data_IF_684320585500
#
_entry.id   IF_684320585500
#
_cell.length_a   1.000
_cell.length_b   1.000
_cell.length_c   1.000
_cell.angle_alpha   90.00
_cell.angle_beta   90.00
_cell.angle_gamma   90.00
#
_symmetry.space_group_name_H-M   'P 1'
#
loop_
_entity.id
_entity.type
_entity.pdbx_description
1 polymer ?
#
# COMPACT_ATOMS: atom_id res chain seq x y z
N UNK A 1 -24.45 3.28 21.52
CA UNK A 1 -23.86 4.04 20.11
C UNK A 1 -23.66 3.52 18.83
N UNK A 2 -24.30 1.99 18.66
CA UNK A 2 -24.98 1.63 16.79
C UNK A 2 -26.25 1.95 16.97
N UNK A 3 -27.00 1.47 18.22
CA UNK A 3 -28.94 2.08 18.49
C UNK A 3 -28.97 3.57 18.14
N UNK A 4 -28.34 4.10 18.44
CA UNK A 4 -28.14 5.65 18.75
C UNK A 4 -27.73 6.14 17.36
N UNK A 5 -26.67 6.01 17.13
CA UNK A 5 -26.17 6.41 15.32
C UNK A 5 -27.50 5.88 14.82
N UNK A 6 -27.68 4.58 14.79
CA UNK A 6 -28.93 4.89 13.80
C UNK A 6 -30.15 5.29 13.97
N UNK A 7 -30.74 5.58 15.08
CA UNK A 7 -31.97 6.22 15.21
C UNK A 7 -31.99 7.56 14.76
N UNK A 8 -30.68 8.87 15.43
CA UNK A 8 -30.20 9.82 15.14
C UNK A 8 -29.55 9.64 13.07
N UNK A 9 -29.76 9.00 12.82
CA UNK A 9 -28.83 8.62 10.84
C UNK A 9 -28.10 8.94 10.79
N UNK A 10 -26.83 8.84 11.85
CA UNK A 10 -24.92 9.47 12.06
C UNK A 10 -24.55 8.20 11.28
N UNK A 11 -23.44 8.24 10.73
CA UNK A 11 -22.23 7.31 10.06
C UNK A 11 -21.78 6.97 11.39
N UNK A 12 -21.24 5.93 11.16
CA UNK A 12 -20.41 4.85 11.94
C UNK A 12 -19.60 3.78 11.09
N UNK A 13 -18.02 4.04 11.60
CA UNK A 13 -17.17 3.83 11.23
C UNK A 13 -16.59 2.28 12.27
N UNK A 14 -16.79 0.88 11.67
CA UNK A 14 -16.02 -0.12 12.61
C UNK A 14 -14.61 -0.52 12.00
N UNK A 15 -13.58 -0.22 12.37
CA UNK A 15 -12.67 -0.24 11.82
C UNK A 15 -11.56 -2.11 12.26
N UNK A 16 -11.65 -2.65 11.38
CA UNK A 16 -10.49 -3.81 11.85
C UNK A 16 -11.43 -4.93 12.58
N UNK A 17 -12.29 -4.89 11.94
CA UNK A 17 -13.15 -6.29 12.62
C UNK A 17 -12.87 -7.49 12.77
N UNK A 18 -11.78 -7.48 11.78
CA UNK A 18 -11.41 -9.29 11.97
C UNK A 18 -10.66 -9.27 13.04
N UNK A 19 -9.98 -8.19 14.06
CA UNK A 19 -9.18 -8.75 15.23
C UNK A 19 -10.48 -8.61 15.94
N UNK A 20 -11.73 -8.63 15.97
CA UNK A 20 -12.69 -8.87 17.05
C UNK A 20 -13.53 -9.96 16.84
N UNK A 21 -12.97 -11.16 16.43
CA UNK A 21 -13.84 -12.55 16.15
C UNK A 21 -14.74 -13.05 17.06
N UNK A 22 -14.72 -13.17 18.31
CA UNK A 22 -15.55 -12.97 19.48
C UNK A 22 -16.82 -12.56 19.56
N UNK A 23 -17.24 -11.07 18.98
CA UNK A 23 -17.89 -10.36 18.75
C UNK A 23 -18.68 -9.85 17.47
N UNK A 24 -18.03 -10.27 16.38
CA UNK A 24 -18.95 -10.74 15.24
C UNK A 24 -20.24 -10.82 15.31
N UNK A 25 -20.33 -12.00 15.58
CA UNK A 25 -21.81 -12.51 15.68
C UNK A 25 -22.84 -12.11 16.22
N UNK A 26 -22.46 -11.25 17.62
CA UNK A 26 -22.96 -10.55 18.52
C UNK A 26 -23.28 -9.08 17.71
N UNK A 27 -22.29 -8.59 17.15
CA UNK A 27 -22.82 -7.59 15.83
C UNK A 27 -23.41 -7.74 14.90
N UNK A 28 -23.59 -8.89 14.17
CA UNK A 28 -24.38 -9.52 13.53
C UNK A 28 -25.89 -9.38 13.60
N UNK A 29 -26.35 -9.90 14.76
CA UNK A 29 -27.34 -9.89 15.38
C UNK A 29 -28.20 -8.47 15.40
N UNK A 30 -27.04 -7.72 15.98
CA UNK A 30 -27.39 -6.12 16.77
C UNK A 30 -27.86 -5.54 15.42
N UNK A 31 -26.79 -5.76 14.10
CA UNK A 31 -27.10 -4.77 12.83
C UNK A 31 -28.16 -5.26 12.08
N UNK A 32 -28.60 -6.53 12.18
CA UNK A 32 -29.87 -7.30 11.68
C UNK A 32 -31.25 -6.26 12.41
N UNK A 33 -31.23 -6.68 13.81
CA UNK A 33 -31.78 -6.32 14.60
C UNK A 33 -32.21 -4.04 14.47
N UNK A 34 -31.16 -3.37 13.82
CA UNK A 34 -30.48 -2.01 13.82
C UNK A 34 -31.32 -1.96 12.29
N UNK A 35 -30.97 -2.30 11.42
CA UNK A 35 -31.48 -2.12 10.26
C UNK A 35 -32.83 -2.08 9.56
N UNK A 36 -33.51 -2.53 10.35
CA UNK A 36 -35.06 -2.89 10.36
C UNK A 36 -35.85 -1.26 10.91
N UNK A 37 -35.06 -0.51 11.74
CA UNK A 37 -35.41 0.76 12.20
C UNK A 37 -34.96 1.95 12.56
N UNK A 38 -33.82 1.89 11.06
CA UNK A 38 -33.06 2.72 10.90
C UNK A 38 -33.23 3.77 10.52
N UNK A 39 -32.59 5.21 10.50
CA UNK A 39 -32.93 6.05 9.87
C UNK A 39 -32.22 5.69 8.19
N UNK A 40 -32.91 6.61 7.30
CA UNK A 40 -32.52 6.67 6.05
C UNK A 40 -30.96 7.53 5.70
N UNK A 41 -30.74 8.02 6.35
CA UNK A 41 -29.42 8.42 5.90
C UNK A 41 -28.64 7.73 7.06
N UNK A 42 -28.67 6.74 7.75
CA UNK A 42 -27.62 5.84 8.85
C UNK A 42 -26.91 5.09 7.15
N UNK A 43 -25.67 5.05 8.11
CA UNK A 43 -24.66 4.10 7.26
C UNK A 43 -23.98 3.60 8.34
N UNK A 44 -23.15 2.49 8.39
CA UNK A 44 -22.24 1.65 8.45
C UNK A 44 -21.38 0.92 7.66
N UNK A 45 -20.16 2.05 8.18
CA UNK A 45 -18.68 1.25 7.50
C UNK A 45 -18.47 0.08 8.03
N UNK A 46 -17.56 -0.34 7.35
CA UNK A 46 -16.68 -1.89 7.85
C UNK A 46 -15.28 -2.03 7.20
N UNK A 47 -14.38 -1.86 8.05
CA UNK A 47 -13.18 -2.08 7.73
C UNK A 47 -12.79 -4.45 8.16
N UNK A 48 -11.83 -4.68 6.94
CA UNK A 48 -11.48 -5.97 7.87
C UNK A 48 -10.59 -6.55 6.61
N UNK A 49 -9.16 -7.33 6.87
CA UNK A 49 -8.28 -7.59 5.78
C UNK A 49 -9.14 -8.85 5.77
N UNK A 50 -8.42 -8.82 4.33
CA UNK A 50 -9.21 -10.03 3.68
C UNK A 50 -8.83 -11.79 4.26
N UNK A 51 -9.51 -12.36 4.00
CA UNK A 51 -9.00 -13.74 5.11
C UNK A 51 -7.43 -14.56 4.13
N UNK A 52 -6.85 -14.82 5.16
CA UNK A 52 -5.28 -15.37 4.40
C UNK A 52 -5.36 -17.01 3.32
N UNK A 53 -6.55 -17.47 4.04
CA UNK A 53 -7.00 -18.55 2.62
C UNK A 53 -8.41 -18.48 2.70
N UNK A 54 -8.87 -18.77 1.05
CA UNK A 54 -10.22 -19.03 0.79
C UNK A 54 -11.00 -19.71 1.68
N UNK A 55 -10.53 -20.40 1.95
CA UNK A 55 -11.45 -21.25 3.58
C UNK A 55 -11.84 -20.52 5.05
N UNK A 56 -11.44 -19.59 4.94
CA UNK A 56 -11.67 -18.79 6.24
C UNK A 56 -12.84 -17.34 6.02
N UNK A 57 -13.41 -17.95 7.03
CA UNK A 57 -14.63 -16.80 6.88
C UNK A 57 -14.43 -16.44 8.45
N UNK A 58 -13.77 -14.74 8.21
CA UNK A 58 -13.65 -13.51 8.96
C UNK A 58 -15.14 -12.50 9.08
N UNK A 59 -15.36 -12.59 8.15
CA UNK A 59 -16.81 -11.84 8.34
C UNK A 59 -18.04 -12.49 8.10
N UNK A 60 -19.33 -12.97 8.84
CA UNK A 60 -20.00 -13.94 8.64
C UNK A 60 -20.83 -13.30 6.49
N UNK A 61 -21.28 -14.23 6.52
CA UNK A 61 -21.99 -14.44 4.99
C UNK A 61 -23.18 -13.47 5.02
N UNK A 62 -24.08 -13.46 6.42
CA UNK A 62 -25.14 -12.28 5.88
C UNK A 62 -24.61 -10.96 5.96
N UNK A 63 -24.00 -10.81 6.90
CA UNK A 63 -23.78 -9.15 6.65
C UNK A 63 -22.33 -8.65 5.18
N UNK A 64 -21.86 -10.06 4.62
CA UNK A 64 -21.30 -9.64 3.22
C UNK A 64 -22.10 -9.42 1.81
N UNK A 65 -23.10 -10.61 2.33
CA UNK A 65 -24.51 -10.42 1.28
C UNK A 65 -25.22 -9.34 1.39
N UNK A 66 -25.68 -8.94 2.31
CA UNK A 66 -26.04 -7.28 2.61
C UNK A 66 -25.44 -5.86 2.30
N UNK A 67 -23.88 -6.20 2.21
CA UNK A 67 -23.05 -5.02 2.27
C UNK A 67 -22.75 -4.82 1.13
N UNK A 68 -22.56 -3.53 0.25
CA UNK A 68 -22.06 -3.26 -0.97
C UNK A 68 -20.39 -3.57 -0.31
N UNK A 69 -19.42 -4.54 -1.40
CA UNK A 69 -18.22 -4.58 -1.04
C UNK A 69 -17.22 -3.82 -1.73
N UNK A 70 -16.12 -3.26 -0.94
CA UNK A 70 -15.26 -2.50 -1.60
C UNK A 70 -13.84 -3.07 -1.07
N UNK A 71 -13.25 -3.81 -2.26
CA UNK A 71 -11.87 -4.07 -2.27
C UNK A 71 -10.73 -2.75 -2.67
N UNK A 72 -10.00 -2.39 -1.71
CA UNK A 72 -8.83 -1.84 -1.55
C UNK A 72 -7.66 -2.23 -1.41
N UNK A 73 -7.93 -2.99 -2.63
CA UNK A 73 -6.44 -3.95 -3.29
C UNK A 73 -5.41 -3.09 -3.65
N UNK A 74 -3.98 -3.00 -3.27
CA UNK A 74 -2.53 -2.42 -3.57
C UNK A 74 -2.13 -2.38 -5.20
N UNK A 75 -2.60 -1.12 -6.04
CA UNK A 75 -1.97 -1.64 -7.13
C UNK A 75 -0.57 -1.89 -7.43
N UNK A 76 -0.26 -3.08 -8.47
CA UNK A 76 0.63 -3.55 -8.86
C UNK A 76 1.46 -3.66 -9.21
N UNK A 77 1.07 -2.00 -10.57
CA UNK A 77 1.83 -1.33 -11.19
C UNK A 77 2.94 -0.35 -10.72
N UNK A 78 4.12 -0.34 -11.01
CA UNK A 78 4.90 1.00 -10.67
C UNK A 78 4.41 2.38 -11.21
N UNK A 79 4.12 2.32 -12.33
CA UNK A 79 3.57 3.84 -13.20
C UNK A 79 1.80 3.98 -12.63
N UNK A 80 0.96 2.70 -11.60
CA UNK A 80 -0.33 3.27 -11.37
C UNK A 80 -0.07 3.71 -9.84
N UNK A 81 1.27 2.82 -9.11
CA UNK A 81 1.32 3.79 -7.59
C UNK A 81 2.31 4.66 -7.82
N UNK A 82 3.11 4.93 -8.74
CA UNK A 82 3.58 6.36 -9.14
C UNK A 82 2.51 7.56 -9.19
N UNK A 83 1.88 7.64 -10.15
CA UNK A 83 0.52 8.29 -10.11
C UNK A 83 -0.23 8.46 -8.97
N UNK A 84 -0.55 7.60 -8.16
CA UNK A 84 -1.02 7.49 -7.06
C UNK A 84 -0.37 8.25 -5.25
N UNK A 85 0.65 7.89 -5.62
CA UNK A 85 1.75 8.71 -4.72
C UNK A 85 1.86 9.63 -4.73
N UNK A 86 1.54 10.24 -6.36
CA UNK A 86 1.95 12.11 -6.35
C UNK A 86 0.67 12.77 -6.50
N UNK A 87 -0.45 11.68 -7.05
CA UNK A 87 -2.01 11.96 -6.75
C UNK A 87 -2.15 12.74 -5.45
N UNK A 88 -1.74 12.12 -4.28
CA UNK A 88 -2.17 12.82 -3.10
C UNK A 88 -1.51 14.44 -2.92
N UNK A 89 -0.81 14.85 -3.65
CA UNK A 89 -0.60 16.07 -3.76
C UNK A 89 -1.25 16.99 -4.73
N UNK A 90 -1.48 18.40 -4.96
CA UNK A 90 -2.37 19.42 -5.65
C UNK A 90 -1.23 20.64 -6.33
N UNK A 91 -1.61 21.28 -6.82
CA UNK A 91 -0.52 22.68 -7.63
C UNK A 91 -0.02 23.31 -6.58
N UNK A 92 -0.91 23.79 -5.37
CA UNK A 92 -1.14 24.63 -4.08
C UNK A 92 0.46 24.02 -3.45
N UNK A 93 0.49 22.52 -2.48
CA UNK A 93 1.10 22.14 -2.17
C UNK A 93 2.61 22.18 -2.91
N UNK A 94 2.77 22.08 -4.31
CA UNK A 94 4.00 22.21 -5.08
C UNK A 94 4.73 23.76 -5.16
N UNK A 95 3.69 24.88 -4.61
CA UNK A 95 3.63 25.87 -4.84
C UNK A 95 4.01 26.50 -3.26
N UNK A 96 3.44 25.81 -2.28
CA UNK A 96 3.50 26.13 -0.86
C UNK A 96 5.12 26.39 -0.69
N UNK A 97 5.73 25.93 -0.33
CA UNK A 97 7.57 26.25 -0.18
C UNK A 97 8.18 27.35 -0.90
N UNK A 98 9.03 27.91 -0.53
CA UNK A 98 9.99 29.37 -0.51
C UNK A 98 10.86 28.66 -1.43
N UNK A 99 11.19 27.24 -1.42
CA UNK A 99 11.98 26.47 -2.50
C UNK A 99 12.08 25.92 -3.32
N UNK A 100 10.81 26.33 -4.54
CA UNK A 100 9.86 25.80 -5.10
C UNK A 100 10.36 24.65 -6.25
N UNK A 101 11.20 24.63 -6.10
CA UNK A 101 12.36 24.08 -7.60
C UNK A 101 12.65 22.53 -6.82
N UNK A 102 13.62 22.34 -5.83
CA UNK A 102 14.04 21.47 -4.41
C UNK A 102 13.01 21.04 -3.82
N UNK A 103 11.57 21.78 -3.74
CA UNK A 103 10.65 20.60 -3.09
C UNK A 103 9.78 19.79 -3.95
N UNK A 104 9.73 20.71 -5.41
CA UNK A 104 8.90 19.77 -7.09
C UNK A 104 9.99 18.76 -7.00
N UNK A 105 10.99 18.84 -7.06
CA UNK A 105 12.33 17.81 -7.62
C UNK A 105 12.15 16.64 -6.72
N UNK A 106 12.51 17.08 -5.39
CA UNK A 106 12.73 16.32 -4.51
C UNK A 106 11.51 14.98 -3.97
N UNK A 107 10.51 16.02 -3.74
CA UNK A 107 9.09 15.39 -3.80
C UNK A 107 8.92 14.38 -4.81
N UNK A 108 8.89 14.83 -5.82
CA UNK A 108 9.03 13.70 -6.98
C UNK A 108 9.55 12.65 -7.14
N UNK A 109 10.96 12.82 -6.74
CA UNK A 109 12.03 11.83 -6.60
C UNK A 109 11.65 10.84 -5.30
N UNK A 110 10.70 11.60 -3.99
CA UNK A 110 9.86 10.93 -3.20
C UNK A 110 9.13 9.85 -3.59
N UNK A 111 8.20 10.20 -4.43
CA UNK A 111 6.97 9.86 -4.75
C UNK A 111 7.53 8.91 -5.38
N UNK A 112 8.39 8.59 -6.07
CA UNK A 112 8.78 7.17 -7.04
C UNK A 112 9.41 6.37 -6.05
N UNK A 113 10.34 6.80 -4.64
CA UNK A 113 11.00 6.10 -4.39
C UNK A 113 9.62 5.16 -3.33
N UNK A 114 8.39 5.73 -2.75
CA UNK A 114 7.58 4.99 -2.28
C UNK A 114 6.96 3.93 -3.15
N UNK A 115 6.66 4.33 -4.32
CA UNK A 115 6.19 3.35 -5.23
C UNK A 115 7.16 1.86 -5.63
N UNK A 116 8.76 2.54 -6.15
CA UNK A 116 9.53 1.69 -5.82
C UNK A 116 9.41 0.65 -4.52
N UNK A 117 9.51 1.06 -3.15
CA UNK A 117 9.44 0.20 -1.92
C UNK A 117 8.31 -0.21 -1.95
N UNK A 118 6.82 -0.24 -2.05
CA UNK A 118 5.89 -0.99 -2.10
C UNK A 118 6.27 -1.99 -3.06
N UNK A 119 6.33 -1.74 -4.59
CA UNK A 119 6.33 -2.49 -5.54
C UNK A 119 6.79 -3.54 -5.64
N UNK A 120 8.13 -3.36 -4.33
CA UNK A 120 9.06 -4.72 -3.80
C UNK A 120 8.83 -5.75 -3.55
N UNK A 121 7.45 -5.47 -3.11
CA UNK A 121 6.62 -6.58 -2.24
C UNK A 121 6.67 -7.68 -3.17
N UNK A 122 6.18 -7.53 -4.25
CA UNK A 122 5.18 -8.06 -5.52
C UNK A 122 6.36 -9.45 -6.09
N UNK A 123 8.13 -9.20 -5.57
CA UNK A 123 8.73 -10.31 -5.87
C UNK A 123 9.06 -10.61 -4.05
N UNK A 124 8.44 -10.97 -3.23
CA UNK A 124 8.68 -11.72 -2.06
C UNK A 124 9.87 -11.75 -0.99
N UNK A 125 10.57 -12.86 -1.01
CA UNK A 125 11.97 -12.75 -0.24
C UNK A 125 12.67 -11.74 -0.93
N UNK A 126 12.85 -12.00 -2.32
CA UNK A 126 13.91 -11.46 -3.45
C UNK A 126 14.02 -9.71 -3.10
N UNK A 127 12.50 -9.38 -2.98
CA UNK A 127 12.17 -8.11 -2.77
C UNK A 127 12.57 -7.41 -1.41
N UNK A 128 12.08 -8.12 -0.16
CA UNK A 128 11.74 -7.95 0.81
C UNK A 128 11.82 -9.11 1.65
N UNK A 129 12.79 -9.33 2.80
CA UNK A 129 13.20 -10.41 3.68
C UNK A 129 11.52 -10.93 4.61
N UNK A 130 11.00 -9.62 4.78
CA UNK A 130 9.39 -9.73 5.31
C UNK A 130 8.74 -8.86 5.15
N UNK A 131 7.25 -9.28 5.42
CA UNK A 131 5.98 -8.09 4.60
C UNK A 131 6.28 -6.64 5.64
N UNK A 132 6.60 -5.77 5.02
CA UNK A 132 6.76 -4.38 5.69
C UNK A 132 5.40 -3.49 5.01
N UNK A 133 4.43 -3.12 6.48
CA UNK A 133 3.22 -2.14 5.56
C UNK A 133 3.82 -0.55 5.48
N UNK A 134 4.37 -0.41 4.34
CA UNK A 134 4.44 0.98 3.72
C UNK A 134 3.23 1.71 3.50
N UNK A 135 2.84 2.84 3.75
CA UNK A 135 1.52 3.52 3.48
C UNK A 135 1.27 4.95 3.19
N UNK A 136 0.52 5.67 2.45
CA UNK A 136 0.48 6.93 2.04
C UNK A 136 0.41 7.79 2.79
N UNK A 137 0.50 7.46 3.97
CA UNK A 137 1.14 8.42 5.40
C UNK A 137 2.64 8.69 5.76
N UNK A 138 2.83 7.40 5.40
CA UNK A 138 4.55 7.73 5.71
C UNK A 138 5.32 8.56 4.47
N UNK A 139 4.81 8.63 3.39
CA UNK A 139 4.76 9.31 2.28
C UNK A 139 4.49 10.82 2.79
N UNK A 140 3.09 11.12 2.78
CA UNK A 140 2.83 12.48 3.58
C UNK A 140 3.39 13.14 4.32
N UNK A 141 3.89 12.55 5.25
CA UNK A 141 4.61 13.09 6.59
C UNK A 141 6.26 13.32 6.26
N UNK A 142 6.50 12.53 4.91
CA UNK A 142 7.99 12.43 4.58
C UNK A 142 7.95 14.00 3.47
N UNK A 143 6.44 14.23 3.37
CA UNK A 143 6.91 15.83 2.42
C UNK A 143 6.37 16.62 3.04
N UNK A 144 5.76 16.53 4.75
CA UNK A 144 6.15 17.76 5.79
C UNK A 144 7.26 18.22 6.15
N UNK A 145 7.81 17.29 6.81
CA UNK A 145 9.56 17.21 6.78
C UNK A 145 10.26 17.51 5.79
N UNK A 146 10.08 17.39 4.39
CA UNK A 146 10.55 18.08 3.59
C UNK A 146 10.32 19.72 3.34
N UNK A 147 9.27 19.92 3.49
CA UNK A 147 8.73 21.42 3.48
C UNK A 147 9.49 22.17 4.48
N UNK A 148 9.40 21.36 5.39
CA UNK A 148 9.74 22.10 7.03
C UNK A 148 11.32 22.54 7.20
N UNK A 149 11.88 21.49 6.54
CA UNK A 149 13.29 21.55 6.65
C UNK A 149 14.20 22.03 5.40
N UNK A 150 13.48 22.69 4.32
CA UNK A 150 13.76 23.47 3.00
C UNK A 150 13.37 24.82 3.41
N UNK A 151 12.35 25.27 4.48
CA UNK A 151 11.92 26.73 4.86
C UNK A 151 13.09 27.09 6.18
N UNK A 152 13.18 25.50 7.00
CA UNK A 152 14.11 25.94 7.47
C UNK A 152 15.78 26.28 7.64
N UNK A 153 16.44 25.55 6.33
CA UNK A 153 17.36 25.58 6.33
C UNK A 153 18.04 26.30 4.95
N UNK A 154 18.79 27.35 4.56
CA UNK A 154 19.51 27.94 3.66
C UNK A 154 19.57 27.30 2.82
N UNK A 155 20.61 26.02 2.80
CA UNK A 155 20.88 24.79 2.00
C UNK A 155 20.09 23.61 2.11
N UNK A 156 19.55 23.26 1.17
CA UNK A 156 19.17 21.71 1.09
C UNK A 156 19.81 20.50 2.12
N UNK A 157 19.45 19.88 3.34
CA UNK A 157 20.21 19.08 3.70
C UNK A 157 19.46 17.64 3.82
N UNK A 158 20.43 17.40 2.52
CA UNK A 158 19.88 15.99 1.33
C UNK A 158 20.51 15.01 3.18
N UNK A 159 21.50 14.89 3.47
CA UNK A 159 22.12 13.83 4.37
C UNK A 159 20.71 13.45 5.75
N UNK A 160 20.56 15.00 6.18
CA UNK A 160 19.28 14.98 7.19
C UNK A 160 18.14 14.20 6.59
N UNK A 161 18.01 14.41 5.34
CA UNK A 161 16.54 13.60 4.53
C UNK A 161 16.64 12.65 4.23
N UNK A 162 17.61 12.43 4.08
CA UNK A 162 17.37 10.26 3.61
C UNK A 162 17.96 9.67 5.17
N UNK A 163 18.29 10.02 6.57
CA UNK A 163 18.65 9.83 7.25
C UNK A 163 16.85 9.86 7.96
N UNK A 164 16.47 10.90 8.18
CA UNK A 164 14.70 10.97 9.02
C UNK A 164 13.75 10.09 7.59
N UNK A 165 14.19 9.82 6.53
CA UNK A 165 13.72 8.94 5.65
C UNK A 165 13.79 7.85 6.01
N UNK A 166 14.76 7.39 6.04
CA UNK A 166 15.75 5.85 6.03
C UNK A 166 15.55 5.27 7.17
N UNK A 167 15.77 6.29 8.17
CA UNK A 167 15.77 5.25 9.91
C UNK A 167 14.76 5.58 10.50
N UNK A 168 14.17 6.75 10.56
CA UNK A 168 12.42 7.37 11.34
C UNK A 168 11.57 6.65 10.57
N UNK A 169 11.49 7.29 9.28
CA UNK A 169 9.80 7.02 9.13
C UNK A 169 9.49 6.32 7.85
N UNK A 170 10.23 5.73 6.81
CA UNK A 170 10.28 4.30 6.47
C UNK A 170 11.33 3.05 7.18
N UNK A 171 12.16 3.93 7.93
CA UNK A 171 13.23 3.01 8.47
C UNK A 171 12.20 2.03 9.91
N UNK A 172 11.74 3.32 10.52
CA UNK A 172 10.91 2.48 11.29
C UNK A 172 9.97 1.55 11.77
N UNK A 173 9.35 0.70 9.95
CA UNK A 173 8.78 -0.03 9.65
C UNK A 173 9.73 -1.20 9.22
N UNK A 174 10.75 -1.20 8.84
CA UNK A 174 11.96 -2.25 8.53
C UNK A 174 12.94 -3.01 9.98
N UNK A 175 12.47 -3.92 10.18
CA UNK A 175 12.58 -4.69 11.06
C UNK A 175 14.49 -5.50 10.79
N UNK A 176 14.63 -6.07 9.76
CA UNK A 176 15.92 -6.72 9.10
C UNK A 176 16.84 -5.88 8.90
N UNK A 177 18.46 -6.06 8.90
CA UNK A 177 19.26 -4.72 8.86
C UNK A 177 19.57 -4.94 7.39
N UNK A 178 19.27 -6.19 6.49
CA UNK A 178 19.93 -5.78 4.99
C UNK A 178 18.39 -5.36 4.27
N UNK A 179 17.33 -5.21 4.81
CA UNK A 179 16.34 -4.29 3.77
C UNK A 179 16.81 -2.83 4.59
N UNK A 180 17.03 -3.03 5.58
CA UNK A 180 17.25 -0.96 6.31
C UNK A 180 18.35 -0.50 5.46
N UNK A 181 19.27 -1.24 4.69
CA UNK A 181 20.62 -1.18 3.92
C UNK A 181 20.31 -0.82 2.41
N UNK A 182 19.06 -1.91 2.32
CA UNK A 182 18.50 -1.87 0.85
C UNK A 182 17.81 -0.32 0.67
N UNK A 183 16.87 -0.18 1.64
CA UNK A 183 16.07 1.46 1.80
C UNK A 183 17.15 2.36 1.90
N UNK A 184 18.21 2.84 2.34
CA UNK A 184 19.31 3.40 2.85
C UNK A 184 19.73 3.95 1.24
N UNK A 185 20.15 2.71 0.57
CA UNK A 185 20.70 2.73 -0.86
C UNK A 185 19.54 3.11 -1.67
N UNK A 186 18.56 3.08 -1.75
CA UNK A 186 17.70 3.76 -2.44
C UNK A 186 17.55 5.45 -2.67
N UNK A 187 17.39 5.80 -0.88
CA UNK A 187 17.62 6.86 -0.96
C UNK A 187 18.69 8.10 -1.43
N UNK A 188 19.67 7.10 -1.19
CA UNK A 188 21.48 7.40 -1.52
C UNK A 188 21.25 7.69 -2.88
N UNK A 189 20.57 6.75 -3.55
CA UNK A 189 20.80 7.12 -5.66
C UNK A 189 19.48 7.99 -5.88
N UNK A 190 18.27 7.70 -5.14
CA UNK A 190 16.76 8.78 -5.40
C UNK A 190 16.84 10.41 -4.66
N UNK A 191 17.66 10.28 -3.26
CA UNK A 191 17.68 11.64 -2.82
C UNK A 191 19.29 12.30 -3.07
N UNK A 192 19.47 12.96 -4.30
CA UNK A 192 20.29 14.03 -3.94
C UNK A 192 20.55 15.18 -4.57
N UNK A 193 21.52 16.19 -4.28
CA UNK A 193 21.45 17.10 -5.47
C UNK A 193 21.15 17.25 -6.83
N UNK A 194 22.05 16.44 -7.41
CA UNK A 194 22.18 15.88 -8.87
C UNK A 194 20.39 16.08 -9.58
N UNK A 195 19.47 16.09 -8.76
CA UNK A 195 17.69 16.37 -9.19
C UNK A 195 17.37 17.51 -9.63
N UNK A 196 18.25 18.09 -9.52
CA UNK A 196 18.09 19.45 -9.69
C UNK A 196 18.33 19.68 -11.61
N UNK A 197 19.33 18.55 -11.96
CA UNK A 197 20.24 19.18 -13.54
C UNK A 197 19.57 17.96 -13.83
N UNK A 198 18.81 17.19 -13.41
CA UNK A 198 18.16 15.95 -14.02
C UNK A 198 18.83 14.80 -14.30
N UNK A 199 18.74 14.38 -12.92
CA UNK A 199 19.65 13.16 -12.84
C UNK A 199 18.79 11.71 -12.93
N UNK A 200 18.98 10.69 -13.19
CA UNK A 200 18.82 9.48 -13.75
C UNK A 200 17.77 8.74 -12.27
N UNK A 201 16.87 8.64 -12.35
CA UNK A 201 15.84 8.12 -11.11
C UNK A 201 15.85 6.38 -11.57
N UNK A 202 15.85 6.16 -12.62
CA UNK A 202 16.28 4.57 -12.99
C UNK A 202 16.50 4.72 -14.54
N UNK A 203 16.92 2.99 -15.11
CA UNK A 203 17.08 2.98 -16.39
C UNK A 203 15.87 3.65 -16.79
N UNK A 204 17.07 4.48 -17.99
CA UNK A 204 15.74 5.47 -19.10
C UNK A 204 14.66 6.50 -18.34
N UNK A 205 14.84 6.55 -17.01
CA UNK A 205 14.09 7.29 -16.52
C UNK A 205 14.79 8.32 -15.59
N UNK A 206 14.56 9.88 -16.33
CA UNK A 206 15.05 10.74 -15.47
C UNK A 206 14.16 11.59 -14.42
N UNK A 207 14.80 12.63 -13.76
CA UNK A 207 14.11 13.48 -12.30
C UNK A 207 13.74 14.51 -14.17
N UNK A 208 12.19 15.03 -14.17
CA UNK A 208 11.99 15.91 -14.57
C UNK A 208 12.47 17.69 -14.51
N UNK A 209 12.39 18.43 -15.27
CA UNK A 209 12.97 19.73 -14.64
C UNK A 209 11.80 20.53 -14.22
N UNK A 210 12.34 21.16 -12.32
CA UNK A 210 11.41 21.32 -11.81
C UNK A 210 10.86 22.92 -12.27
N UNK A 211 11.79 23.59 -13.09
CA UNK A 211 11.36 25.00 -13.24
C UNK A 211 10.09 25.44 -14.18
N UNK A 212 10.12 23.90 -15.11
CA UNK A 212 9.44 24.05 -16.15
C UNK A 212 8.26 23.23 -15.91
N UNK A 213 7.67 22.55 -15.15
CA UNK A 213 6.89 21.45 -14.76
C UNK A 213 6.19 21.98 -13.65
N UNK A 214 4.20 22.00 -14.53
CA UNK A 214 3.43 22.31 -13.19
C UNK A 214 2.85 20.75 -12.56
N UNK A 215 1.77 20.60 -11.90
CA UNK A 215 1.12 19.59 -11.23
C UNK A 215 1.09 18.53 -12.61
N UNK A 216 0.04 18.63 -13.66
CA UNK A 216 -0.61 18.45 -14.83
C UNK A 216 0.90 17.64 -15.65
N UNK A 217 1.59 18.36 -15.62
CA UNK A 217 2.73 18.03 -16.64
C UNK A 217 3.73 16.90 -15.96
N UNK A 218 3.78 16.91 -14.57
CA UNK A 218 4.24 16.33 -14.08
C UNK A 218 3.69 14.27 -14.01
N UNK A 219 2.18 14.66 -13.92
CA UNK A 219 1.27 13.34 -13.93
C UNK A 219 1.18 12.68 -15.57
N UNK A 220 1.18 13.82 -16.53
CA UNK A 220 1.49 13.61 -17.79
C UNK A 220 2.83 13.26 -18.46
N UNK A 221 3.85 13.49 -17.65
CA UNK A 221 5.22 12.89 -17.98
C UNK A 221 5.39 11.78 -16.75
N UNK A 222 4.87 11.24 -15.92
CA UNK A 222 4.88 9.94 -15.51
C UNK A 222 4.26 8.92 -16.31
N UNK A 223 3.12 9.17 -17.10
CA UNK A 223 2.16 8.48 -18.03
C UNK A 223 3.37 8.19 -19.40
N UNK A 224 3.89 9.28 -19.86
CA UNK A 224 4.54 9.04 -21.01
C UNK A 224 6.19 8.46 -21.13
N UNK A 225 6.88 9.23 -20.20
CA UNK A 225 8.67 8.71 -19.66
C UNK A 225 8.17 7.34 -18.54
N UNK A 226 7.71 7.02 -17.95
CA UNK A 226 8.09 6.02 -17.23
C UNK A 226 8.38 5.06 -17.57
N UNK A 227 9.09 4.09 -18.20
CA UNK A 227 9.32 2.65 -18.72
C UNK A 227 8.31 1.51 -17.98
N UNK A 228 8.23 0.67 -19.41
CA UNK A 228 7.44 -0.45 -18.55
C UNK A 228 7.92 -1.22 -17.25
N UNK A 229 7.56 -1.89 -17.05
CA UNK A 229 7.71 -2.15 -15.63
C UNK A 229 8.74 -3.30 -15.89
N UNK A 230 9.83 -3.52 -14.93
CA UNK A 230 11.22 -4.52 -15.12
C UNK A 230 11.66 -4.60 -13.79
N UNK A 231 12.09 -5.86 -13.48
CA UNK A 231 12.90 -6.05 -11.96
C UNK A 231 14.19 -4.70 -12.14
N UNK A 232 14.69 -4.54 -13.31
CA UNK A 232 16.25 -3.88 -13.68
C UNK A 232 15.37 -2.20 -12.40
N UNK A 233 14.26 -1.80 -13.16
CA UNK A 233 13.45 -0.85 -12.42
C UNK A 233 13.12 -0.46 -10.69
N UNK A 234 13.20 -1.92 -10.42
CA UNK A 234 13.45 -1.97 -9.12
C UNK A 234 15.04 -2.23 -8.44
N UNK A 235 15.64 -2.27 -9.25
CA UNK A 235 17.30 -2.35 -9.22
C UNK A 235 17.20 -3.98 -8.70
N UNK A 236 16.69 -4.80 -9.03
CA UNK A 236 16.66 -6.24 -8.89
C UNK A 236 17.30 -7.05 -10.10
N UNK A 237 17.74 -7.73 -9.88
CA UNK A 237 18.19 -8.89 -11.24
C UNK A 237 17.15 -9.27 -11.88
N UNK A 238 17.44 -9.44 -13.02
CA UNK A 238 16.36 -10.01 -14.27
C UNK A 238 15.87 -11.00 -13.79
N UNK A 239 16.64 -12.36 -13.01
CA UNK A 239 15.85 -13.72 -12.84
C UNK A 239 14.73 -13.66 -11.54
N UNK A 240 14.34 -11.78 -11.25
CA UNK A 240 13.86 -11.98 -9.96
C UNK A 240 12.57 -11.74 -10.54
N UNK A 241 11.98 -11.76 -11.90
CA UNK A 241 10.80 -11.69 -12.87
C UNK A 241 10.41 -13.63 -12.77
N UNK A 242 11.63 -14.37 -12.94
CA UNK A 242 11.46 -15.90 -13.50
C UNK A 242 10.86 -15.97 -11.80
N UNK A 243 10.89 -15.80 -10.87
CA UNK A 243 10.98 -16.11 -9.50
C UNK A 243 9.11 -15.72 -9.34
N UNK A 244 9.02 -13.91 -9.93
CA UNK A 244 8.01 -13.40 -9.58
C UNK A 244 6.46 -14.56 -10.15
N UNK A 245 7.02 -14.73 -11.90
CA UNK A 245 5.86 -15.59 -12.56
C UNK A 245 5.78 -17.10 -11.96
N UNK A 246 6.52 -17.65 -11.71
CA UNK A 246 6.63 -19.09 -11.07
C UNK A 246 5.88 -19.19 -9.94
N UNK A 247 5.78 -17.93 -8.88
CA UNK A 247 5.27 -17.61 -7.65
C UNK A 247 3.09 -17.73 -7.85
N UNK A 248 3.50 -16.95 -9.32
CA UNK A 248 1.71 -16.54 -9.60
C UNK A 248 1.43 -17.64 -10.07
N UNK A 249 2.08 -18.41 -11.10
CA UNK A 249 1.47 -19.27 -11.73
C UNK A 249 1.14 -20.87 -10.81
N UNK A 250 2.21 -20.75 -9.34
CA UNK A 250 1.88 -21.70 -8.41
C UNK A 250 0.24 -21.42 -7.68
N UNK A 251 0.17 -19.80 -7.55
CA UNK A 251 -0.68 -19.35 -6.39
C UNK A 251 -2.20 -19.53 -7.29
N UNK A 252 -2.04 -19.38 -9.25
CA UNK A 252 -3.49 -19.74 -9.58
C UNK A 252 -3.42 -21.23 -10.07
N UNK A 253 -2.58 -21.95 -10.08
CA UNK A 253 -2.95 -23.85 -9.98
C UNK A 253 -3.41 -23.86 -8.61
N UNK A 254 -2.72 -23.60 -7.67
CA UNK A 254 -3.52 -24.15 -6.33
C UNK A 254 -4.91 -23.52 -5.89
N UNK A 255 -5.36 -21.72 -6.15
CA UNK A 255 -6.82 -21.47 -6.34
C UNK A 255 -7.37 -22.39 -7.11
N UNK A 256 -7.26 -22.64 -8.12
CA UNK A 256 -7.87 -24.20 -8.98
C UNK A 256 -8.32 -25.09 -8.88
N UNK A 257 -7.39 -25.42 -7.78
CA UNK A 257 -7.40 -27.17 -7.22
C UNK A 257 -8.18 -26.76 -5.95
N UNK A 258 -8.43 -25.51 -5.07
CA UNK A 258 -9.15 -25.72 -3.96
C UNK A 258 -10.34 -25.34 -4.79
N UNK A 259 -10.93 -24.77 -5.56
CA UNK A 259 -11.95 -24.71 -6.04
C UNK A 259 -12.67 -26.24 -6.79
N UNK A 260 -11.55 -26.88 -7.31
CA UNK A 260 -12.22 -27.85 -8.05
C UNK A 260 -12.42 -29.21 -6.20
N UNK A 261 -11.70 -29.04 -5.51
CA UNK A 261 -11.44 -29.76 -4.26
C UNK A 261 -12.77 -29.36 -3.69
N UNK A 262 -12.99 -27.99 -3.13
CA UNK A 262 -14.41 -27.44 -2.40
C UNK A 262 -15.57 -28.19 -3.00
N UNK A 263 -15.88 -28.59 -4.22
CA UNK A 263 -16.72 -29.22 -5.10
C UNK A 263 -17.15 -30.63 -4.30
N UNK A 264 -15.88 -31.37 -4.19
CA UNK A 264 -15.86 -32.37 -3.76
C UNK A 264 -16.39 -33.25 -2.63
N UNK A 265 -16.82 -32.28 -1.78
CA UNK A 265 -16.81 -32.45 0.12
C UNK A 265 -18.00 -32.33 0.87
N UNK A 266 -18.83 -33.16 -0.15
CA UNK A 266 -20.35 -32.82 0.78
C UNK A 266 -20.29 -33.03 2.45
N UNK A 267 -20.84 -32.12 3.56
CA UNK A 267 -20.52 -31.82 4.75
C UNK A 267 -21.10 -33.69 5.63
N UNK A 268 -20.01 -35.00 4.97
CA UNK A 268 -20.44 -35.93 5.84
C UNK A 268 -19.14 -36.51 6.19
N UNK A 269 -18.31 -36.58 5.77
CA UNK A 269 -17.13 -38.03 5.75
C UNK A 269 -15.75 -37.44 6.09
N UNK A 270 -15.08 -36.03 7.16
CA UNK A 270 -13.90 -35.73 7.29
C UNK A 270 -14.06 -35.63 8.77
N UNK A 271 -15.07 -36.77 9.40
CA UNK A 271 -14.32 -36.68 11.33
C UNK A 271 -14.31 -37.95 11.55
N UNK A 272 -13.34 -39.06 11.00
CA UNK A 272 -13.30 -40.49 11.87
C UNK A 272 -11.58 -40.88 11.25
N UNK A 273 -10.63 -39.80 10.33
CA UNK A 273 -9.18 -40.29 10.59
C UNK A 273 -8.42 -39.49 11.39
N UNK A 274 -8.86 -38.51 12.33
CA UNK A 274 -8.00 -38.13 13.20
C UNK A 274 -7.67 -38.77 14.36
N UNK A 275 -8.80 -39.11 14.92
CA UNK A 275 -8.59 -40.24 16.47
C UNK A 275 -7.65 -41.34 16.47
N UNK A 276 -6.92 -41.97 15.13
CA UNK A 276 -6.57 -42.78 15.11
C UNK A 276 -5.02 -42.77 15.21
N UNK A 277 -4.38 -41.47 15.56
CA UNK A 277 -3.12 -41.06 15.60
C UNK A 277 -2.47 -40.83 17.20
N UNK A 278 -3.44 -41.24 17.75
CA UNK A 278 -2.97 -40.78 19.20
C UNK A 278 -3.68 -41.62 20.48
N UNK A 279 -2.94 -43.13 19.48
CA UNK A 279 -2.49 -43.93 21.06
C UNK A 279 -1.48 -44.76 21.11
#
# INVERSE_FOLDING_TARGET
MLEECAKEGKWIMLQNLHLMSKWIKRFENDLERVSQTAHPSFRCFISSEPPPLPTIDIIPEPILQASIKVSNEALQDLKANTKRAFGNFNQARLDSCSKKNEFKSILFSLCFFHSLIIGRRKFGAIGWSTKYNFNEGDLQICADVLNNYLEKYEKVPYEDLRYLYGEIMYGGHITDNWDRRTNNAYLKTLIKPELLTGANLAKNFKSPDPSKFNYEQYMKYINDKLPPESPILFYLHPNAEISYLTSQGQYVFNSILDIQGGSSSSPGEAKEDDEIKHK
#
